data_IF_142078816687
#
_entry.id   IF_142078816687
#
_cell.length_a   1.000
_cell.length_b   1.000
_cell.length_c   1.000
_cell.angle_alpha   90.00
_cell.angle_beta   90.00
_cell.angle_gamma   90.00
#
_symmetry.space_group_name_H-M   'P 1'
#
loop_
_entity.id
_entity.type
_entity.pdbx_description
1 polymer ?
#
# COMPACT_ATOMS: atom_id res chain seq x y z
N UNK A 1 0.62 -27.77 -10.94
CA UNK A 1 -0.53 -27.98 -10.00
C UNK A 1 -1.79 -28.15 -11.04
N UNK A 2 -2.14 -29.31 -10.16
CA UNK A 2 -3.59 -29.65 -10.87
C UNK A 2 -4.69 -28.46 -10.21
N UNK A 3 -5.59 -28.20 -11.17
CA UNK A 3 -6.95 -27.09 -10.60
C UNK A 3 -8.07 -28.33 -11.05
N UNK A 4 -8.88 -29.07 -9.31
CA UNK A 4 -9.76 -29.71 -9.79
C UNK A 4 -11.05 -28.77 -9.46
N UNK A 5 -12.00 -28.70 -10.18
CA UNK A 5 -13.41 -28.68 -9.56
C UNK A 5 -14.14 -29.45 -9.01
N UNK A 6 -13.70 -29.52 -7.74
CA UNK A 6 -14.28 -30.45 -7.05
C UNK A 6 -15.77 -29.83 -6.20
N UNK A 7 -16.80 -31.01 -6.96
CA UNK A 7 -18.33 -30.59 -6.78
C UNK A 7 -18.22 -31.43 -4.98
N UNK A 8 -18.06 -29.92 -4.13
CA UNK A 8 -18.85 -30.32 -3.03
C UNK A 8 -20.25 -30.47 -2.98
N UNK A 9 -20.94 -31.60 -2.15
CA UNK A 9 -22.25 -31.47 -2.01
C UNK A 9 -23.15 -30.21 -1.31
N UNK A 10 -22.29 -29.65 -0.52
CA UNK A 10 -22.07 -28.45 0.54
C UNK A 10 -22.13 -26.76 -0.56
N UNK A 11 -21.25 -26.77 -1.68
CA UNK A 11 -21.06 -25.06 -1.80
C UNK A 11 -20.08 -25.32 -3.31
N UNK A 12 -20.16 -24.03 -4.15
CA UNK A 12 -19.04 -24.03 -5.21
C UNK A 12 -17.71 -23.57 -4.84
N UNK A 13 -16.69 -24.01 -4.58
CA UNK A 13 -15.34 -23.08 -4.63
C UNK A 13 -15.20 -22.27 -5.91
N UNK A 14 -14.75 -21.33 -5.61
CA UNK A 14 -14.62 -20.42 -7.14
C UNK A 14 -13.06 -20.16 -6.47
N UNK A 15 -12.02 -20.22 -7.85
CA UNK A 15 -10.35 -19.76 -7.95
C UNK A 15 -10.70 -18.45 -8.93
N UNK A 16 -10.25 -17.63 -8.09
CA UNK A 16 -10.81 -15.88 -9.13
C UNK A 16 -10.01 -15.94 -10.08
N UNK A 17 -8.99 -16.46 -9.95
CA UNK A 17 -8.20 -16.65 -11.70
C UNK A 17 -8.35 -18.15 -12.41
N UNK A 18 -8.77 -18.57 -12.60
CA UNK A 18 -9.39 -19.83 -13.48
C UNK A 18 -10.74 -20.12 -13.53
N UNK A 19 -11.10 -19.68 -14.72
CA UNK A 19 -12.42 -19.85 -15.16
C UNK A 19 -12.67 -20.95 -16.71
N UNK A 20 -13.08 -22.09 -17.21
CA UNK A 20 -13.15 -22.25 -18.12
C UNK A 20 -14.30 -21.36 -19.00
N UNK A 21 -14.09 -21.29 -20.70
CA UNK A 21 -14.91 -20.60 -21.40
C UNK A 21 -16.14 -20.98 -21.67
N UNK A 22 -16.84 -19.55 -21.13
CA UNK A 22 -18.24 -19.78 -21.52
C UNK A 22 -18.53 -19.14 -19.49
N UNK A 23 -18.25 -17.53 -19.29
CA UNK A 23 -18.57 -16.74 -18.02
C UNK A 23 -19.87 -16.96 -17.70
N UNK A 24 -19.69 -17.56 -16.25
CA UNK A 24 -21.27 -17.79 -15.72
C UNK A 24 -21.69 -16.31 -15.22
N UNK A 25 -23.11 -16.48 -15.24
CA UNK A 25 -23.83 -14.68 -14.85
C UNK A 25 -22.89 -14.12 -13.84
N UNK A 26 -22.70 -15.52 -12.76
CA UNK A 26 -21.90 -14.87 -12.02
C UNK A 26 -20.89 -14.36 -11.74
N UNK A 27 -19.78 -14.36 -12.42
CA UNK A 27 -18.79 -14.06 -12.59
C UNK A 27 -18.53 -12.19 -13.15
N UNK A 28 -19.40 -12.38 -13.58
CA UNK A 28 -19.56 -10.29 -14.02
C UNK A 28 -19.87 -9.57 -12.76
N UNK A 29 -21.16 -10.76 -12.31
CA UNK A 29 -21.49 -9.71 -10.31
C UNK A 29 -20.23 -9.93 -9.98
N UNK A 30 -19.82 -10.86 -9.40
CA UNK A 30 -18.80 -11.11 -8.88
C UNK A 30 -17.89 -9.61 -9.15
N UNK A 31 -17.73 -9.67 -10.54
CA UNK A 31 -15.75 -8.04 -10.80
C UNK A 31 -16.55 -6.90 -10.33
N UNK A 32 -18.25 -6.97 -10.77
CA UNK A 32 -18.85 -5.66 -10.67
C UNK A 32 -18.42 -5.38 -9.21
N UNK A 33 -19.23 -6.21 -8.34
CA UNK A 33 -18.99 -6.03 -6.64
C UNK A 33 -17.20 -5.92 -6.23
N UNK A 34 -16.52 -6.66 -6.81
CA UNK A 34 -14.85 -5.92 -6.52
C UNK A 34 -14.81 -4.92 -6.86
N UNK A 35 -15.15 -4.65 -8.10
CA UNK A 35 -14.21 -3.16 -8.57
C UNK A 35 -14.98 -2.12 -7.94
N UNK A 36 -16.56 -1.82 -7.13
CA UNK A 36 -17.17 -1.15 -5.91
C UNK A 36 -16.32 -1.01 -5.32
N UNK A 37 -15.86 -2.61 -4.32
CA UNK A 37 -14.77 -2.26 -3.14
C UNK A 37 -13.54 -1.99 -3.14
N UNK A 38 -12.72 -2.32 -4.32
CA UNK A 38 -11.58 -1.52 -4.63
C UNK A 38 -11.29 -0.83 -4.64
N UNK A 39 -12.11 0.48 -4.54
CA UNK A 39 -12.04 1.66 -4.23
C UNK A 39 -11.22 2.16 -3.04
N UNK A 40 -12.20 1.67 -2.11
CA UNK A 40 -12.51 1.95 -0.85
C UNK A 40 -10.91 0.74 -0.03
N UNK A 41 -11.01 -0.24 -0.79
CA UNK A 41 -9.42 -1.31 -0.51
C UNK A 41 -8.34 -0.74 -1.21
N UNK A 42 -8.40 0.85 -1.92
CA UNK A 42 -7.05 0.91 -2.57
C UNK A 42 -6.76 -0.05 -3.29
N UNK A 43 -7.12 -1.18 -4.17
CA UNK A 43 -6.81 -1.98 -5.17
C UNK A 43 -6.71 -1.50 -6.30
N UNK A 44 -5.72 -1.66 -6.81
CA UNK A 44 -5.57 -1.44 -8.32
C UNK A 44 -5.97 -2.64 -9.03
N UNK A 45 -7.30 -2.80 -9.91
CA UNK A 45 -7.17 -3.67 -10.98
C UNK A 45 -6.12 -3.58 -12.14
N UNK A 46 -6.20 -5.21 -11.92
CA UNK A 46 -4.94 -5.75 -13.51
C UNK A 46 -5.07 -7.07 -13.95
N UNK A 47 -4.17 -7.42 -15.29
CA UNK A 47 -4.49 -8.38 -15.78
C UNK A 47 -3.42 -9.18 -15.85
N UNK A 48 -3.69 -10.67 -15.36
CA UNK A 48 -2.45 -11.75 -15.55
C UNK A 48 -2.49 -12.31 -16.54
N UNK A 49 -1.48 -13.21 -17.04
CA UNK A 49 -1.64 -13.69 -17.73
C UNK A 49 -1.63 -15.30 -17.28
N UNK A 50 -2.62 -16.37 -17.82
CA UNK A 50 -3.14 -17.50 -17.56
C UNK A 50 -2.19 -18.16 -18.07
N UNK A 51 -2.16 -19.74 -18.32
CA UNK A 51 -1.25 -20.88 -18.86
C UNK A 51 -1.63 -20.98 -20.22
N UNK A 52 -2.43 -20.27 -20.73
CA UNK A 52 -2.81 -20.68 -22.18
C UNK A 52 -2.69 -19.46 -22.69
N UNK A 53 -2.00 -18.18 -22.54
CA UNK A 53 -1.54 -17.20 -22.91
C UNK A 53 -2.72 -15.61 -22.90
N UNK A 54 -3.68 -16.19 -22.01
CA UNK A 54 -4.93 -15.55 -22.14
C UNK A 54 -4.82 -14.42 -20.61
N UNK A 55 -5.24 -13.21 -20.93
CA UNK A 55 -4.89 -12.11 -19.79
C UNK A 55 -6.53 -12.24 -19.06
N UNK A 56 -6.44 -12.39 -18.09
CA UNK A 56 -7.75 -12.62 -16.60
C UNK A 56 -7.69 -11.42 -16.02
N UNK A 57 -8.83 -10.38 -15.61
CA UNK A 57 -8.45 -9.46 -15.56
C UNK A 57 -8.90 -9.87 -13.71
N UNK A 58 -8.10 -9.18 -12.84
CA UNK A 58 -8.29 -9.84 -11.87
C UNK A 58 -8.24 -8.16 -10.30
N UNK A 59 -9.06 -7.89 -9.48
CA UNK A 59 -9.35 -7.20 -8.74
C UNK A 59 -8.63 -7.41 -7.30
N UNK A 60 -8.41 -8.77 -6.93
CA UNK A 60 -7.70 -9.57 -5.62
C UNK A 60 -6.19 -9.56 -5.76
N UNK A 61 -5.89 -10.05 -5.12
CA UNK A 61 -4.65 -11.08 -5.38
C UNK A 61 -4.74 -12.65 -6.12
N UNK A 62 -3.89 -12.91 -6.61
CA UNK A 62 -3.77 -14.44 -7.69
C UNK A 62 -4.62 -15.32 -6.47
N UNK A 63 -4.12 -15.54 -5.54
CA UNK A 63 -4.49 -16.65 -4.43
C UNK A 63 -5.58 -16.28 -3.80
N UNK A 64 -6.22 -15.64 -4.28
CA UNK A 64 -7.92 -15.32 -3.12
C UNK A 64 -8.64 -16.35 -4.24
N UNK A 65 -9.66 -16.86 -3.06
CA UNK A 65 -10.42 -18.00 -3.07
C UNK A 65 -11.57 -17.34 -3.19
N UNK A 66 -12.93 -17.71 -3.43
CA UNK A 66 -13.70 -16.76 -3.04
C UNK A 66 -14.78 -18.23 -3.37
N UNK A 67 -16.17 -18.34 -2.32
CA UNK A 67 -17.06 -19.18 -2.27
C UNK A 67 -18.37 -18.49 -2.73
N UNK A 68 -19.43 -19.17 -3.15
CA UNK A 68 -21.15 -18.53 -3.41
C UNK A 68 -21.59 -19.08 -2.59
N UNK A 69 -22.60 -18.61 -2.16
CA UNK A 69 -23.31 -19.24 -0.59
C UNK A 69 -24.68 -19.78 -1.21
N UNK A 70 -25.38 -20.79 -0.54
CA UNK A 70 -27.05 -21.00 -1.02
C UNK A 70 -27.55 -20.14 -1.20
N UNK A 71 -27.46 -19.16 -0.06
CA UNK A 71 -28.47 -17.55 -0.41
C UNK A 71 -27.71 -16.56 -1.53
N UNK A 72 -26.67 -17.37 -2.47
CA UNK A 72 -26.37 -16.16 -3.45
C UNK A 72 -25.33 -14.98 -2.59
N UNK A 73 -25.33 -15.19 -1.77
CA UNK A 73 -24.01 -14.25 -1.19
C UNK A 73 -22.50 -14.89 -1.87
N UNK A 74 -21.68 -13.62 -2.41
CA UNK A 74 -20.39 -14.18 -2.49
C UNK A 74 -19.31 -13.73 -1.18
N UNK A 75 -18.63 -14.32 -1.22
CA UNK A 75 -17.39 -14.92 0.33
C UNK A 75 -15.88 -14.55 -0.73
N UNK A 76 -15.52 -13.83 -0.16
CA UNK A 76 -13.95 -13.75 -0.02
C UNK A 76 -13.06 -14.34 0.72
N UNK A 77 -12.56 -15.32 0.66
CA UNK A 77 -11.46 -15.93 1.61
C UNK A 77 -9.50 -15.43 1.18
N UNK A 78 -8.84 -15.40 2.36
CA UNK A 78 -7.55 -15.62 2.12
C UNK A 78 -7.19 -13.91 1.35
N UNK A 79 -7.78 -13.20 2.49
CA UNK A 79 -8.04 -11.33 1.97
C UNK A 79 -6.29 -10.99 2.72
N UNK A 80 -5.65 -11.39 3.46
CA UNK A 80 -4.51 -11.01 3.80
C UNK A 80 -3.22 -10.52 2.49
N UNK A 81 -3.39 -11.74 1.30
CA UNK A 81 -2.98 -11.40 0.06
C UNK A 81 -2.93 -10.59 -0.64
N UNK A 82 -4.49 -9.93 -0.55
CA UNK A 82 -4.81 -9.00 -0.97
C UNK A 82 -4.42 -7.26 -0.90
N UNK A 83 -3.33 -7.14 0.40
CA UNK A 83 -2.84 -5.90 1.15
C UNK A 83 -1.16 -6.23 0.16
N UNK A 84 -0.64 -4.85 -0.01
CA UNK A 84 0.26 -4.99 -1.13
C UNK A 84 1.37 -5.46 -0.59
N UNK A 85 2.57 -6.07 -1.25
CA UNK A 85 3.52 -6.38 -0.47
C UNK A 85 4.26 -6.14 -0.34
N UNK A 86 4.96 -6.14 1.53
CA UNK A 86 6.68 -5.34 1.61
C UNK A 86 7.65 -5.26 0.61
N UNK A 87 7.98 -4.41 0.10
CA UNK A 87 9.38 -4.31 -0.76
C UNK A 87 10.42 -4.75 0.26
N UNK A 88 10.70 -4.44 1.26
CA UNK A 88 11.72 -4.56 1.99
C UNK A 88 11.82 -6.42 2.04
N UNK A 89 11.03 -7.21 2.14
CA UNK A 89 11.38 -8.28 2.49
C UNK A 89 10.90 -9.59 1.47
N UNK A 90 10.49 -8.39 0.12
CA UNK A 90 10.40 -9.46 -1.44
C UNK A 90 11.17 -9.37 -2.23
N UNK A 91 12.59 -8.89 -1.82
CA UNK A 91 13.36 -8.74 -3.26
C UNK A 91 13.37 -9.31 -4.54
N UNK A 92 13.30 -10.37 -4.08
CA UNK A 92 13.20 -11.52 -5.73
C UNK A 92 11.88 -11.36 -6.35
N UNK A 93 11.13 -10.56 -6.32
CA UNK A 93 9.82 -10.98 -6.99
C UNK A 93 9.73 -9.71 -8.46
N UNK A 94 10.58 -9.81 -8.60
CA UNK A 94 11.50 -8.42 -9.41
C UNK A 94 12.31 -9.19 -10.46
N UNK A 95 12.90 -9.97 -9.85
CA UNK A 95 14.27 -10.59 -10.95
C UNK A 95 14.05 -11.43 -11.15
N UNK A 96 12.94 -12.41 -11.34
CA UNK A 96 13.17 -14.09 -12.01
C UNK A 96 12.08 -13.12 -13.56
N UNK A 97 11.47 -11.94 -14.18
CA UNK A 97 10.81 -11.25 -14.84
C UNK A 97 11.61 -10.82 -15.80
N UNK A 98 12.24 -11.90 -15.98
CA UNK A 98 13.21 -11.89 -17.81
C UNK A 98 14.51 -10.57 -18.06
N UNK A 99 15.58 -10.83 -17.71
CA UNK A 99 16.76 -10.03 -17.81
C UNK A 99 16.57 -8.63 -19.00
N UNK A 100 15.94 -8.21 -19.14
CA UNK A 100 15.80 -6.91 -19.87
C UNK A 100 15.88 -6.19 -19.02
N UNK A 101 16.78 -4.86 -18.80
CA UNK A 101 16.94 -3.33 -18.03
C UNK A 101 15.46 -3.26 -17.27
N UNK A 102 15.51 -3.28 -15.82
CA UNK A 102 15.01 -2.59 -15.14
C UNK A 102 16.15 -2.07 -13.93
N UNK A 103 16.43 -0.95 -13.58
CA UNK A 103 17.22 -0.66 -12.64
C UNK A 103 16.53 -0.70 -11.06
N UNK A 104 17.07 -1.60 -10.50
CA UNK A 104 16.77 -2.30 -9.54
C UNK A 104 16.56 -1.24 -7.92
N UNK A 105 17.15 0.08 -8.17
CA UNK A 105 17.27 0.93 -7.72
C UNK A 105 15.87 1.74 -7.21
N UNK A 106 15.62 2.20 -8.63
CA UNK A 106 13.99 2.98 -8.98
C UNK A 106 13.18 2.89 -8.04
N UNK A 107 12.85 3.59 -6.74
CA UNK A 107 11.76 4.10 -5.99
C UNK A 107 12.75 3.66 -4.55
N UNK A 108 13.85 3.38 -4.24
CA UNK A 108 14.18 3.51 -3.29
C UNK A 108 15.28 4.73 -2.86
N UNK A 109 15.54 5.24 -1.47
CA UNK A 109 15.69 6.47 -1.47
C UNK A 109 17.35 6.01 -1.23
N UNK A 110 18.60 7.53 -1.62
CA UNK A 110 19.63 7.18 -1.57
C UNK A 110 20.71 6.55 -0.66
N UNK A 111 21.36 5.58 -0.88
CA UNK A 111 22.17 4.94 0.21
C UNK A 111 20.62 4.21 1.25
N UNK A 112 20.08 3.63 1.03
CA UNK A 112 18.62 3.13 1.69
C UNK A 112 19.23 1.98 2.08
N UNK A 113 19.87 1.10 1.29
CA UNK A 113 20.28 0.02 1.95
C UNK A 113 21.96 0.17 2.69
N UNK A 114 22.82 0.80 2.76
CA UNK A 114 23.45 1.18 3.99
C UNK A 114 23.00 1.58 5.02
N UNK A 115 22.27 2.86 5.24
CA UNK A 115 21.09 3.42 6.41
C UNK A 115 20.40 1.65 6.90
N UNK A 116 19.83 1.74 5.92
CA UNK A 116 18.50 0.62 6.72
C UNK A 116 19.10 -0.96 6.57
N UNK A 117 19.75 -0.99 6.08
CA UNK A 117 19.92 -3.00 5.63
C UNK A 117 19.06 -3.53 5.45
N UNK A 118 18.40 -2.86 4.45
CA UNK A 118 16.84 -3.16 3.62
C UNK A 118 16.94 -2.92 1.96
N UNK A 119 16.37 -3.49 1.11
CA UNK A 119 15.52 -4.65 1.38
C UNK A 119 16.52 -6.04 1.67
N UNK A 120 15.74 -6.83 2.49
CA UNK A 120 16.49 -8.23 2.60
C UNK A 120 15.36 -9.26 2.75
N UNK A 121 15.73 -11.07 1.83
CA UNK A 121 14.65 -11.50 2.03
C UNK A 121 14.38 -12.39 3.57
N UNK A 122 12.70 -12.30 3.53
CA UNK A 122 12.12 -12.73 4.21
C UNK A 122 11.52 -14.21 3.98
N UNK A 123 12.09 -15.29 5.20
CA UNK A 123 12.24 -16.90 4.51
C UNK A 123 10.46 -17.04 4.03
N UNK A 124 9.00 -16.48 4.66
CA UNK A 124 7.55 -17.06 4.63
C UNK A 124 7.35 -16.02 2.93
N UNK A 125 7.90 -14.92 2.70
CA UNK A 125 7.40 -14.18 1.66
C UNK A 125 5.61 -13.68 1.67
N UNK A 126 5.71 -13.53 3.06
CA UNK A 126 4.12 -13.15 3.16
C UNK A 126 4.18 -11.29 4.36
N UNK A 127 5.17 -10.75 4.01
CA UNK A 127 5.25 -9.12 4.71
C UNK A 127 4.41 -8.74 3.57
N UNK A 128 3.11 -7.89 4.83
CA UNK A 128 2.25 -7.06 3.66
C UNK A 128 2.58 -6.11 4.32
N UNK A 129 2.13 -4.77 3.49
CA UNK A 129 1.75 -3.77 4.40
C UNK A 129 0.49 -3.27 4.61
N UNK A 130 0.31 -3.38 5.98
CA UNK A 130 -1.18 -3.00 7.18
C UNK A 130 -1.85 -1.67 6.38
N UNK A 131 -2.97 -2.19 5.83
CA UNK A 131 -4.36 -0.77 5.43
C UNK A 131 -3.59 0.27 6.13
N UNK A 132 -3.23 0.59 8.02
CA UNK A 132 -2.76 1.86 8.23
C UNK A 132 -2.02 2.47 7.77
N UNK A 133 -0.79 1.76 7.50
CA UNK A 133 0.33 1.95 6.97
C UNK A 133 0.32 2.39 5.62
N UNK A 134 -0.32 2.28 4.98
CA UNK A 134 -0.66 1.98 3.56
C UNK A 134 -1.42 3.78 3.46
N UNK A 135 -2.40 3.72 4.33
CA UNK A 135 -3.52 4.85 4.04
C UNK A 135 -1.80 6.09 4.51
N UNK A 136 -1.38 6.13 5.37
CA UNK A 136 -0.30 6.95 5.96
C UNK A 136 0.66 6.90 4.56
N UNK A 137 0.97 6.58 4.01
CA UNK A 137 1.48 6.71 2.43
C UNK A 137 0.77 7.26 1.72
N UNK A 138 -0.20 6.85 1.49
CA UNK A 138 -1.34 7.50 0.33
C UNK A 138 -1.45 9.13 1.00
N UNK A 139 -1.74 9.62 2.24
CA UNK A 139 -2.05 10.79 2.76
C UNK A 139 -0.61 11.26 2.62
N UNK A 140 0.15 10.94 3.00
CA UNK A 140 1.80 11.62 2.40
C UNK A 140 2.05 11.74 0.76
N UNK A 141 1.63 11.23 -0.02
CA UNK A 141 1.53 11.46 -1.50
C UNK A 141 0.51 11.95 -1.66
N UNK A 142 -0.54 12.15 -1.16
CA UNK A 142 -1.84 13.51 -1.25
C UNK A 142 -1.07 14.82 -1.32
N UNK A 143 -0.59 14.83 0.36
CA UNK A 143 0.44 16.51 0.30
C UNK A 143 1.37 16.78 -0.58
N UNK A 144 2.16 15.73 -0.68
CA UNK A 144 3.18 15.69 -2.36
C UNK A 144 2.12 16.33 -3.11
N UNK A 145 0.98 15.82 -3.83
CA UNK A 145 0.61 15.93 -4.75
C UNK A 145 -0.36 17.76 -5.02
N UNK A 146 -0.40 18.07 -3.84
CA UNK A 146 -1.11 19.08 -3.67
C UNK A 146 0.14 20.13 -4.10
N UNK A 147 1.63 19.84 -2.81
CA UNK A 147 2.48 20.76 -3.29
C UNK A 147 2.93 20.82 -4.70
N UNK A 148 2.90 19.80 -5.54
CA UNK A 148 3.57 19.84 -7.11
C UNK A 148 2.53 20.10 -7.84
N UNK A 149 0.81 20.62 -7.47
CA UNK A 149 0.17 21.29 -8.05
C UNK A 149 0.68 23.04 -7.81
N UNK A 150 1.05 23.01 -6.88
CA UNK A 150 1.11 24.60 -6.21
C UNK A 150 2.25 25.03 -7.05
N UNK A 151 3.14 24.33 -6.82
CA UNK A 151 4.76 24.43 -7.86
C UNK A 151 4.43 24.67 -8.85
N UNK A 152 4.17 24.27 -10.05
CA UNK A 152 3.83 23.94 -10.98
C UNK A 152 2.91 24.91 -11.63
N UNK A 153 2.22 25.11 -10.95
CA UNK A 153 0.82 26.77 -10.70
C UNK A 153 1.57 27.46 -10.72
N UNK A 154 2.56 27.75 -9.63
CA UNK A 154 3.69 29.09 -10.06
C UNK A 154 4.54 29.16 -10.54
N UNK A 155 4.83 28.33 -11.39
CA UNK A 155 5.85 28.26 -12.35
C UNK A 155 5.38 28.65 -13.68
N UNK A 156 3.79 28.41 -14.18
CA UNK A 156 3.45 28.90 -15.01
C UNK A 156 2.30 30.26 -14.80
N UNK A 157 2.97 31.19 -13.91
CA UNK A 157 2.78 32.60 -13.54
C UNK A 157 1.40 32.44 -12.46
N UNK A 158 0.99 31.34 -12.12
CA UNK A 158 0.20 31.82 -10.78
C UNK A 158 -1.33 31.39 -11.08
N UNK A 159 -1.95 30.97 -9.88
CA UNK A 159 -3.63 30.28 -10.33
C UNK A 159 -4.10 31.09 -10.97
N UNK A 160 -4.36 32.11 -10.94
CA UNK A 160 -5.43 33.06 -11.47
C UNK A 160 -5.20 33.19 -13.24
N UNK A 161 -3.78 32.48 -13.47
CA UNK A 161 -3.48 32.76 -14.96
C UNK A 161 -3.86 31.39 -15.57
N UNK A 162 -3.45 30.79 -14.57
CA UNK A 162 -3.69 29.04 -14.62
C UNK A 162 -5.22 28.60 -14.97
N UNK A 163 -6.23 29.57 -14.04
CA UNK A 163 -7.57 29.35 -14.07
C UNK A 163 -8.21 30.11 -15.55
N UNK A 164 -7.62 30.47 -15.95
CA UNK A 164 -8.83 31.06 -17.51
C UNK A 164 -8.92 30.47 -18.32
N UNK A 165 -10.55 30.45 -18.65
CA UNK A 165 -11.32 29.72 -19.70
C UNK A 165 -10.29 29.09 -21.33
N UNK A 166 -9.81 28.00 -21.26
CA UNK A 166 -9.56 27.80 -22.52
C UNK A 166 -7.75 27.41 -22.03
N UNK A 167 -7.77 27.92 -20.99
CA UNK A 167 -5.51 27.98 -20.39
C UNK A 167 -5.63 26.43 -20.28
N UNK A 168 -4.52 25.51 -20.96
CA UNK A 168 -4.44 24.04 -20.79
C UNK A 168 -3.33 24.36 -18.89
N UNK A 169 -2.52 25.11 -18.91
CA UNK A 169 -1.41 24.95 -18.29
C UNK A 169 -2.04 24.49 -16.38
N UNK A 170 -2.94 25.17 -16.43
CA UNK A 170 -4.09 24.23 -14.64
C UNK A 170 -4.09 23.11 -15.16
N UNK A 171 -4.51 22.57 -16.22
CA UNK A 171 -4.64 21.13 -16.28
C UNK A 171 -2.93 20.38 -16.67
N UNK A 172 -2.27 20.60 -17.29
CA UNK A 172 -1.08 20.31 -17.50
C UNK A 172 -0.60 20.10 -16.29
N UNK A 173 -0.28 21.24 -15.50
CA UNK A 173 0.19 21.39 -14.04
C UNK A 173 -0.58 19.80 -13.07
N UNK A 174 -1.77 20.27 -12.94
CA UNK A 174 -2.27 18.75 -12.29
C UNK A 174 -1.89 17.35 -13.05
N UNK A 175 -2.05 17.29 -14.43
CA UNK A 175 -1.42 16.16 -14.90
C UNK A 175 0.34 15.97 -14.50
N UNK A 176 1.02 16.52 -14.80
CA UNK A 176 2.30 16.82 -14.09
C UNK A 176 2.48 16.38 -12.97
N UNK A 177 1.96 16.62 -12.35
CA UNK A 177 1.56 16.39 -10.49
C UNK A 177 1.32 15.21 -10.06
N UNK A 178 0.34 14.57 -10.74
CA UNK A 178 -0.51 12.84 -11.14
C UNK A 178 0.82 12.28 -11.40
N UNK A 179 1.43 12.75 -12.25
CA UNK A 179 2.81 11.58 -13.15
C UNK A 179 3.92 11.43 -11.92
N UNK A 180 4.14 12.57 -11.13
CA UNK A 180 5.21 12.83 -10.48
C UNK A 180 4.98 11.58 -8.93
N UNK A 181 3.58 12.09 -8.12
CA UNK A 181 3.23 11.33 -7.02
C UNK A 181 2.64 9.56 -7.58
N UNK A 182 2.76 9.31 -9.02
CA UNK A 182 1.88 8.15 -9.05
C UNK A 182 0.80 8.01 -9.43
N UNK A 183 0.27 9.01 -9.61
CA UNK A 183 -1.72 8.86 -9.35
C UNK A 183 -2.04 7.51 -10.34
N UNK A 184 -2.97 6.99 -10.13
CA UNK A 184 -3.41 6.62 -11.67
C UNK A 184 -4.25 6.76 -12.61
N UNK A 185 -4.62 8.11 -12.11
CA UNK A 185 -5.55 9.20 -12.63
C UNK A 185 -5.08 10.31 -13.30
N UNK A 186 -4.91 10.97 -13.94
CA UNK A 186 -4.70 11.66 -14.58
C UNK A 186 -4.82 13.45 -14.19
N UNK A 187 -6.17 13.54 -13.81
CA UNK A 187 -6.80 14.83 -13.65
C UNK A 187 -7.18 14.58 -12.15
N UNK A 188 -7.45 13.62 -11.25
CA UNK A 188 -7.57 13.62 -10.00
C UNK A 188 -6.31 12.95 -9.38
N UNK A 189 -6.59 13.14 -8.38
CA UNK A 189 -5.17 12.25 -7.14
C UNK A 189 -5.99 10.72 -6.91
N UNK A 190 -5.39 9.84 -7.52
CA UNK A 190 -6.00 8.44 -7.04
C UNK A 190 -4.92 7.48 -7.03
N UNK A 191 -4.58 6.62 -5.67
CA UNK A 191 -3.73 5.86 -5.67
C UNK A 191 -4.31 4.61 -5.22
N UNK A 192 -4.15 3.72 -5.64
CA UNK A 192 -4.05 2.11 -6.12
C UNK A 192 -3.25 1.26 -5.88
N UNK A 193 -3.06 0.01 -5.40
CA UNK A 193 -1.95 -0.90 -5.32
C UNK A 193 -2.33 -2.18 -5.93
N UNK A 194 -1.79 -2.93 -6.62
CA UNK A 194 -2.03 -4.32 -7.31
C UNK A 194 -0.88 -5.40 -6.56
N UNK A 195 -1.83 -5.90 -5.78
CA UNK A 195 -1.07 -7.19 -4.95
C UNK A 195 0.10 -8.59 -5.61
N UNK A 196 -0.25 -8.39 -6.30
CA UNK A 196 0.15 -9.16 -7.24
C UNK A 196 1.48 -8.51 -8.13
N UNK A 197 1.97 -7.73 -7.62
CA UNK A 197 3.43 -7.19 -8.61
C UNK A 197 4.09 -8.02 -7.90
N UNK A 198 4.79 -8.22 -6.95
CA UNK A 198 5.60 -9.27 -5.82
C UNK A 198 5.40 -10.91 -5.92
N UNK A 199 4.53 -10.61 -7.08
CA UNK A 199 4.09 -12.43 -6.81
C UNK A 199 4.88 -12.97 -7.78
N UNK A 200 5.67 -13.85 -7.52
CA UNK A 200 6.71 -14.77 -8.43
C UNK A 200 6.02 -15.71 -9.73
N UNK A 201 4.91 -16.37 -9.05
CA UNK A 201 3.82 -17.08 -9.88
C UNK A 201 3.33 -16.09 -10.84
N UNK A 202 2.93 -15.34 -10.55
CA UNK A 202 2.09 -14.11 -11.59
C UNK A 202 3.31 -13.36 -13.00
N UNK A 203 2.50 -13.97 -14.14
CA UNK A 203 2.94 -13.24 -15.41
C UNK A 203 2.34 -12.09 -15.69
N UNK A 204 2.72 -10.71 -15.93
CA UNK A 204 1.66 -9.89 -16.26
C UNK A 204 2.48 -9.37 -18.36
N UNK A 205 1.37 -8.90 -18.54
CA UNK A 205 1.22 -8.50 -20.39
C UNK A 205 2.70 -7.26 -20.86
N UNK A 206 3.11 -7.95 -21.72
CA UNK A 206 4.17 -6.76 -22.06
C UNK A 206 3.30 -5.33 -22.38
N UNK A 207 1.96 -5.21 -22.72
CA UNK A 207 1.01 -4.08 -22.47
C UNK A 207 1.10 -3.04 -21.40
N UNK A 208 1.17 -3.86 -20.25
CA UNK A 208 0.97 -3.45 -18.69
C UNK A 208 2.49 -3.22 -18.23
N UNK A 209 3.18 -3.10 -18.87
CA UNK A 209 4.82 -3.12 -18.39
C UNK A 209 5.35 -2.22 -17.72
N UNK A 210 4.53 -0.68 -18.07
CA UNK A 210 4.75 0.47 -17.37
C UNK A 210 3.87 0.70 -16.05
N UNK A 211 2.69 0.00 -16.47
CA UNK A 211 1.43 0.41 -15.02
C UNK A 211 2.12 -1.12 -14.11
N UNK A 212 2.87 -2.08 -14.10
CA UNK A 212 3.63 -3.03 -13.56
C UNK A 212 4.50 -1.85 -12.84
N UNK A 213 5.88 -1.20 -13.25
CA UNK A 213 6.75 -0.79 -13.44
C UNK A 213 6.51 0.35 -12.08
N UNK A 214 5.25 1.02 -12.54
CA UNK A 214 4.79 2.26 -11.68
C UNK A 214 4.70 1.26 -10.21
N UNK A 215 3.64 0.60 -10.26
CA UNK A 215 3.10 -0.16 -9.21
C UNK A 215 4.45 -0.98 -8.48
N UNK A 216 5.74 -1.64 -9.12
CA UNK A 216 6.94 -1.77 -8.21
C UNK A 216 7.20 -0.67 -7.37
N UNK A 217 7.63 0.41 -8.17
CA UNK A 217 8.11 1.82 -7.61
C UNK A 217 7.35 2.47 -6.42
N UNK A 218 6.10 2.32 -6.37
CA UNK A 218 5.24 3.36 -5.26
C UNK A 218 4.99 2.05 -3.82
N UNK A 219 4.94 0.52 -4.26
CA UNK A 219 5.26 -0.61 -3.07
C UNK A 219 6.82 -0.84 -2.51
N UNK A 220 7.95 -0.12 -3.14
CA UNK A 220 9.11 0.61 -2.77
C UNK A 220 9.37 1.60 -2.25
N UNK A 221 8.16 3.05 -2.73
CA UNK A 221 8.39 3.65 -1.56
C UNK A 221 7.34 3.83 -0.54
N UNK A 222 6.54 3.13 -0.57
CA UNK A 222 5.77 2.83 0.52
C UNK A 222 6.72 1.88 1.68
N UNK A 223 7.26 1.19 1.58
CA UNK A 223 7.72 0.04 1.80
C UNK A 223 9.03 1.44 2.68
N UNK A 224 9.54 1.96 1.97
CA UNK A 224 10.72 2.78 2.23
C UNK A 224 10.10 3.61 3.48
N UNK A 225 8.99 4.51 2.73
CA UNK A 225 8.36 5.53 3.97
C UNK A 225 8.43 5.20 5.13
N UNK A 226 7.72 3.91 5.46
CA UNK A 226 7.63 3.34 6.96
C UNK A 226 9.16 3.59 7.78
N UNK A 227 10.20 2.82 6.88
CA UNK A 227 11.51 3.16 7.70
C UNK A 227 11.60 4.63 8.04
N UNK A 228 11.69 5.22 7.12
CA UNK A 228 12.13 6.44 6.51
C UNK A 228 11.54 7.59 7.21
N UNK A 229 10.57 7.26 7.18
CA UNK A 229 9.28 8.93 7.96
C UNK A 229 8.38 8.05 8.93
N UNK A 230 7.43 7.35 9.12
CA UNK A 230 6.52 6.93 9.25
C UNK A 230 6.72 6.19 11.11
N UNK A 231 7.83 5.43 11.13
CA UNK A 231 8.33 5.07 12.50
C UNK A 231 9.24 6.11 13.16
N UNK A 232 10.13 6.56 12.55
CA UNK A 232 10.87 8.15 13.08
C UNK A 232 9.64 8.79 13.55
N UNK A 233 8.63 9.27 12.63
CA UNK A 233 7.74 10.78 13.22
C UNK A 233 6.69 9.99 14.48
N UNK A 234 6.12 8.40 14.26
CA UNK A 234 5.42 7.67 15.57
C UNK A 234 6.74 7.67 16.64
N UNK A 235 7.99 7.43 16.89
CA UNK A 235 8.74 7.34 17.82
C UNK A 235 8.62 9.01 18.17
N UNK A 236 9.30 9.89 17.28
CA UNK A 236 9.26 11.28 17.51
C UNK A 236 7.87 12.31 18.45
N UNK A 237 6.89 11.91 17.99
CA UNK A 237 5.71 12.22 18.63
C UNK A 237 5.28 11.67 19.88
N UNK A 238 5.34 9.62 20.21
CA UNK A 238 5.94 9.63 21.81
C UNK A 238 6.33 10.25 22.46
N UNK A 239 7.81 10.32 22.00
CA UNK A 239 9.08 11.32 23.06
C UNK A 239 8.95 12.51 23.18
N UNK A 240 7.99 13.74 22.09
CA UNK A 240 7.60 14.96 22.43
C UNK A 240 6.12 14.66 23.13
N UNK A 241 5.17 13.98 23.38
CA UNK A 241 4.20 14.04 24.23
C UNK A 241 4.59 13.56 25.65
N UNK A 242 5.45 12.64 25.70
CA UNK A 242 6.13 11.93 27.23
C UNK A 242 6.61 13.47 27.83
N UNK A 243 7.76 13.78 27.14
CA UNK A 243 8.66 15.24 27.73
C UNK A 243 7.35 15.94 27.70
N UNK A 244 6.19 17.01 26.79
CA UNK A 244 5.98 18.66 26.64
C UNK A 244 4.67 18.11 27.74
N UNK A 245 4.14 17.01 27.88
CA UNK A 245 2.56 16.43 28.57
C UNK A 245 3.03 15.43 29.71
N UNK A 246 3.41 14.83 29.61
CA UNK A 246 3.32 13.37 30.53
C UNK A 246 4.89 14.07 32.00
N UNK A 247 5.66 14.78 31.86
CA UNK A 247 6.80 14.98 32.56
C UNK A 247 5.97 16.06 33.46
N UNK A 248 5.70 17.09 33.05
CA UNK A 248 4.97 18.16 34.11
C UNK A 248 3.56 17.30 34.52
N UNK A 249 2.86 16.73 34.20
CA UNK A 249 2.33 16.27 35.05
C UNK A 249 2.46 14.91 35.82
N UNK A 250 3.00 14.08 35.53
CA UNK A 250 3.86 13.51 36.81
C UNK A 250 4.93 14.37 37.74
N UNK A 251 5.16 15.26 37.72
CA UNK A 251 5.63 16.01 38.25
C UNK A 251 4.92 16.91 39.44
N UNK A 252 3.98 17.66 38.51
CA UNK A 252 3.17 17.77 39.76
C UNK A 252 2.17 16.77 40.38
N UNK A 253 1.37 16.00 40.08
CA UNK A 253 1.62 14.95 41.04
C UNK A 253 2.17 14.46 41.97
N UNK A 254 3.11 14.59 41.36
CA UNK A 254 4.82 13.93 42.69
C UNK A 254 4.76 15.13 44.06
N UNK A 255 4.74 16.54 43.20
CA UNK A 255 4.59 17.66 44.48
C UNK A 255 3.41 17.98 45.36
N UNK A 256 2.19 17.29 44.82
CA UNK A 256 0.95 17.16 45.54
C UNK A 256 1.13 16.28 46.46
N UNK A 257 1.37 15.84 46.80
CA UNK A 257 1.66 14.38 47.65
C UNK A 257 2.68 14.82 48.72
N UNK A 258 3.20 15.99 49.88
CA UNK A 258 4.33 15.91 50.53
C UNK A 258 4.40 14.13 51.02
N UNK A 259 5.61 13.83 50.59
CA UNK A 259 6.07 12.55 51.87
C UNK A 259 6.52 13.31 52.96
N UNK A 260 5.55 13.02 54.12
CA UNK A 260 5.96 13.35 55.27
C UNK A 260 7.04 11.99 55.96
N UNK A 261 7.74 12.55 55.45
CA UNK A 261 9.32 11.59 56.45
C UNK A 261 9.39 11.91 57.29
N UNK A 262 8.56 11.67 58.37
CA UNK A 262 8.71 11.38 59.94
C UNK A 262 9.98 10.61 60.37
N UNK A 263 10.63 11.36 60.25
CA UNK A 263 11.69 11.35 61.33
C UNK A 263 11.99 10.99 62.30
N UNK A 264 11.96 9.42 63.10
CA UNK A 264 11.78 8.75 64.07
C UNK A 264 13.18 8.54 64.46
N UNK A 265 13.88 9.95 65.20
CA UNK A 265 15.18 9.73 65.82
C UNK A 265 15.50 8.71 67.23
N UNK A 266 16.42 7.52 66.71
CA UNK A 266 16.36 6.83 68.18
C UNK A 266 16.98 7.51 69.55
N UNK A 267 16.89 7.60 70.25
CA UNK A 267 18.24 7.82 71.27
C UNK A 267 18.87 6.83 71.35
N UNK A 268 20.31 7.62 71.57
CA UNK A 268 21.12 6.56 72.20
C UNK A 268 21.55 6.84 73.76
N UNK A 269 21.13 6.01 74.30
CA UNK A 269 21.47 5.21 75.78
C UNK A 269 21.99 4.24 75.78
N UNK A 270 23.45 4.65 76.72
CA UNK A 270 23.80 3.84 77.90
C UNK A 270 24.05 1.91 78.14
#
# INVERSE_FOLDING_TARGET
>A
MKATLTSSPQGYSVRVGRWAPGVPPHRRHLLELLAQAAKGLSLQGHAVVGPNGHQVPLFTALDAQGLLGADGRFYLLDLFRSLPADANYCPDGVRERGEEEWSGDEGWPEQYQSTSGLPRKFPHGLCRLRSELLQAFIQDKQSQFTRRCEERMEENGGVEECGKAGDHRGTDAVRGACKDVGSVNNIIFEMRFNPSVFCPDVAFSKIDREAVALQERLQREAAAFIITQQIPDLVGGTLYCWSSVCQPVVTCLLLQFPVCVSGGGVPAGQ
#
